data_IF_158339268090
#
_entry.id   IF_158339268090
#
_cell.length_a   1.000
_cell.length_b   1.000
_cell.length_c   1.000
_cell.angle_alpha   90.00
_cell.angle_beta   90.00
_cell.angle_gamma   90.00
#
_symmetry.space_group_name_H-M   'P 1'
#
loop_
_entity.id
_entity.type
_entity.pdbx_description
1 polymer ?
#
# COMPACT_ATOMS: atom_id res chain seq x y z
N UNK A 1 -18.87 -11.49 -12.24
CA UNK A 1 -18.30 -11.01 -13.14
C UNK A 1 -17.14 -10.24 -13.21
N UNK A 2 -16.25 -10.11 -12.42
CA UNK A 2 -14.82 -8.95 -12.30
C UNK A 2 -14.63 -8.52 -13.49
N UNK A 3 -15.02 -7.62 -14.05
CA UNK A 3 -14.50 -6.98 -15.12
C UNK A 3 -13.31 -6.59 -14.90
N UNK A 4 -11.99 -7.16 -15.13
CA UNK A 4 -10.66 -6.70 -14.99
C UNK A 4 -10.49 -5.34 -15.54
N UNK A 5 -10.70 -4.43 -14.69
CA UNK A 5 -10.01 -2.95 -14.81
C UNK A 5 -8.32 -3.09 -15.37
N UNK A 6 -8.63 -2.99 -16.62
CA UNK A 6 -7.54 -3.02 -17.63
C UNK A 6 -7.00 -1.77 -17.08
N UNK A 7 -5.74 -1.79 -16.69
CA UNK A 7 -5.00 -0.22 -16.22
C UNK A 7 -4.14 0.45 -17.17
N UNK A 8 -5.25 0.78 -18.49
CA UNK A 8 -4.22 0.17 -20.15
C UNK A 8 -4.37 1.88 -20.25
N UNK A 9 -5.26 2.59 -19.38
CA UNK A 9 -5.64 3.93 -19.75
C UNK A 9 -6.15 4.90 -18.50
N UNK A 10 -5.28 5.96 -18.53
CA UNK A 10 -5.39 6.94 -17.48
C UNK A 10 -4.08 7.24 -16.67
N UNK A 11 -4.30 7.82 -15.30
CA UNK A 11 -3.42 7.63 -14.80
C UNK A 11 -2.54 6.96 -14.19
N UNK A 12 -3.10 5.51 -14.45
CA UNK A 12 -1.89 4.11 -14.01
C UNK A 12 -1.73 3.36 -15.31
N UNK A 13 -1.93 4.22 -16.76
CA UNK A 13 -1.31 3.38 -17.96
C UNK A 13 0.05 2.98 -17.59
N UNK A 14 -0.23 1.83 -18.37
CA UNK A 14 1.14 0.85 -17.84
C UNK A 14 1.86 1.22 -19.21
N UNK A 15 1.44 1.56 -20.43
CA UNK A 15 2.40 1.43 -21.48
C UNK A 15 2.35 2.95 -22.05
N UNK A 16 2.40 4.20 -20.82
CA UNK A 16 2.98 4.91 -20.96
C UNK A 16 3.41 6.17 -19.86
N UNK A 17 4.51 6.73 -20.36
CA UNK A 17 5.38 6.99 -19.08
C UNK A 17 4.67 8.72 -18.88
N UNK A 18 3.80 9.13 -17.81
CA UNK A 18 3.19 10.69 -17.90
C UNK A 18 3.81 11.60 -17.13
N UNK A 19 3.91 12.45 -17.63
CA UNK A 19 4.60 13.91 -16.78
C UNK A 19 3.94 14.50 -15.41
N UNK A 20 4.68 14.70 -14.51
CA UNK A 20 4.30 15.29 -13.25
C UNK A 20 5.09 16.49 -13.15
N UNK A 21 4.80 17.59 -13.43
CA UNK A 21 5.36 18.79 -12.99
C UNK A 21 4.71 19.06 -11.50
N UNK A 22 5.73 19.51 -10.64
CA UNK A 22 5.49 20.11 -9.41
C UNK A 22 6.32 21.57 -9.27
N UNK A 23 5.27 22.67 -8.75
CA UNK A 23 6.10 23.76 -9.00
C UNK A 23 6.15 24.49 -7.26
N UNK A 24 6.76 24.48 -6.71
CA UNK A 24 6.72 25.34 -5.34
C UNK A 24 7.37 27.08 -5.01
N UNK A 25 6.36 27.23 -4.52
CA UNK A 25 6.85 28.99 -4.14
C UNK A 25 7.69 29.16 -3.04
N UNK A 26 7.92 28.37 -2.22
CA UNK A 26 8.72 27.65 -1.24
C UNK A 26 9.99 27.90 -2.06
N UNK A 27 11.18 28.88 -2.19
CA UNK A 27 12.83 28.78 -2.70
C UNK A 27 13.32 27.37 -2.17
N UNK A 28 13.51 27.45 -0.35
CA UNK A 28 13.93 25.89 -0.04
C UNK A 28 13.17 24.96 0.09
N UNK A 29 11.86 24.79 -0.45
CA UNK A 29 11.22 23.18 -0.30
C UNK A 29 11.66 22.39 0.15
N UNK A 30 12.89 22.06 -0.32
CA UNK A 30 13.50 20.71 -0.10
C UNK A 30 13.69 20.61 1.80
N UNK A 31 14.23 21.94 2.29
CA UNK A 31 14.48 21.87 3.79
C UNK A 31 13.04 21.75 4.31
N UNK A 32 12.30 22.72 3.66
CA UNK A 32 10.37 22.89 4.47
C UNK A 32 9.89 21.01 4.22
N UNK A 33 10.58 20.74 3.53
CA UNK A 33 10.08 18.78 3.80
C UNK A 33 10.41 18.33 4.42
N UNK A 34 11.75 18.09 4.47
CA UNK A 34 12.85 17.54 5.13
C UNK A 34 11.91 17.88 6.95
N UNK A 35 12.10 19.22 7.19
CA UNK A 35 11.46 19.85 8.53
C UNK A 35 9.86 18.93 8.78
N UNK A 36 9.16 19.33 8.13
CA UNK A 36 8.19 18.53 8.16
C UNK A 36 7.98 17.01 7.99
N UNK A 37 8.70 16.14 7.58
CA UNK A 37 9.14 14.84 7.80
C UNK A 37 8.81 14.09 9.01
N UNK A 38 7.81 13.10 9.07
CA UNK A 38 7.12 12.23 10.45
C UNK A 38 5.82 13.22 10.82
N UNK A 39 5.48 14.52 10.51
CA UNK A 39 4.55 15.66 11.10
C UNK A 39 3.14 15.42 10.85
N UNK A 40 3.17 14.34 9.01
CA UNK A 40 1.89 14.59 8.29
C UNK A 40 1.61 16.10 7.63
N UNK A 41 2.77 17.35 7.97
CA UNK A 41 2.62 17.76 7.16
C UNK A 41 2.64 18.18 5.56
N UNK A 42 1.73 18.65 4.92
CA UNK A 42 2.51 18.94 3.53
C UNK A 42 2.56 20.36 2.96
N UNK A 43 3.53 20.35 2.29
CA UNK A 43 3.79 21.81 1.78
C UNK A 43 2.89 22.00 0.71
N UNK A 44 2.71 23.47 0.29
CA UNK A 44 1.45 23.51 -0.50
C UNK A 44 2.47 23.93 -2.19
N UNK A 45 2.28 22.98 -3.15
CA UNK A 45 2.51 23.30 -4.44
C UNK A 45 1.42 23.40 -5.72
N UNK A 46 1.86 24.14 -7.11
CA UNK A 46 1.22 23.32 -8.26
C UNK A 46 1.70 22.18 -8.86
N UNK A 47 0.35 21.63 -9.80
CA UNK A 47 0.40 20.72 -10.12
C UNK A 47 -0.36 20.60 -11.60
N UNK A 48 1.29 20.29 -12.50
CA UNK A 48 0.45 19.81 -14.20
C UNK A 48 0.50 18.15 -13.85
N UNK A 49 -0.80 17.40 -14.58
CA UNK A 49 -0.27 15.97 -15.16
C UNK A 49 -0.14 16.00 -16.48
N UNK A 50 0.73 15.39 -16.99
CA UNK A 50 0.20 15.16 -18.44
C UNK A 50 0.50 16.45 -19.37
N UNK A 51 0.74 17.65 -18.72
CA UNK A 51 0.45 18.96 -19.58
C UNK A 51 -0.79 19.25 -18.71
N UNK A 52 -1.57 19.05 -18.24
CA UNK A 52 -2.85 19.48 -17.97
C UNK A 52 -2.31 20.21 -16.29
N UNK A 53 -3.36 21.11 -16.09
CA UNK A 53 -2.96 22.21 -15.27
C UNK A 53 -4.15 21.40 -13.97
N UNK A 54 -4.46 21.01 -12.71
CA UNK A 54 -4.21 20.53 -11.51
C UNK A 54 -5.33 21.81 -10.76
N UNK A 55 -6.45 22.38 -11.14
CA UNK A 55 -6.77 23.89 -11.25
C UNK A 55 -6.44 24.35 -9.65
N UNK A 56 -6.69 23.62 -8.78
CA UNK A 56 -6.06 24.01 -7.33
C UNK A 56 -4.70 23.79 -6.30
N UNK A 57 -3.81 24.22 -5.80
CA UNK A 57 -2.96 23.74 -5.22
C UNK A 57 -2.87 22.32 -4.49
N UNK A 58 -1.76 21.49 -5.04
CA UNK A 58 -1.40 20.05 -4.01
C UNK A 58 -0.85 20.44 -3.02
N UNK A 59 -1.26 18.99 -2.39
CA UNK A 59 0.04 18.93 -0.80
C UNK A 59 0.98 18.27 -1.15
N UNK A 60 2.48 18.31 -0.84
CA UNK A 60 3.04 17.61 -0.72
C UNK A 60 4.20 17.35 -0.24
N UNK A 61 4.72 15.80 0.21
CA UNK A 61 5.39 15.57 1.56
C UNK A 61 6.30 14.41 0.97
N UNK A 62 7.76 14.35 1.76
CA UNK A 62 8.07 13.61 1.78
C UNK A 62 7.73 12.22 2.44
N UNK A 63 7.55 11.05 2.04
CA UNK A 63 7.65 9.60 2.44
C UNK A 63 8.39 8.63 2.71
N UNK A 64 8.54 7.62 3.58
CA UNK A 64 9.27 6.36 3.39
C UNK A 64 10.16 6.76 4.65
N UNK A 65 11.56 6.41 4.02
CA UNK A 65 13.09 7.05 4.89
C UNK A 65 13.34 8.02 3.81
N UNK A 66 14.21 9.03 4.69
CA UNK A 66 14.91 10.26 3.83
C UNK A 66 16.28 10.00 4.10
N UNK A 67 17.09 11.13 3.52
CA UNK A 67 18.28 10.93 3.46
C UNK A 67 19.06 9.27 2.45
N UNK A 68 18.24 9.55 1.32
CA UNK A 68 18.90 8.28 0.28
C UNK A 68 20.47 8.92 0.10
N UNK A 69 21.15 7.65 -0.06
CA UNK A 69 22.39 8.17 -1.04
C UNK A 69 22.38 8.63 -2.37
N UNK A 70 21.46 8.62 -2.72
CA UNK A 70 21.05 9.65 -4.21
C UNK A 70 20.79 11.09 -4.70
N UNK A 71 20.21 11.29 -3.21
CA UNK A 71 19.20 12.24 -2.83
C UNK A 71 17.62 12.48 -3.24
N UNK A 72 17.64 11.28 -4.09
CA UNK A 72 16.22 11.27 -4.28
C UNK A 72 15.40 10.64 -3.59
N UNK A 73 14.61 11.40 -3.10
CA UNK A 73 13.20 11.11 -1.87
C UNK A 73 12.20 10.35 -2.42
N UNK A 74 11.40 9.84 -2.04
CA UNK A 74 9.75 9.72 -2.05
C UNK A 74 8.99 10.21 -1.60
N UNK A 75 7.48 10.84 -2.96
CA UNK A 75 6.92 11.49 -2.69
C UNK A 75 5.88 11.25 -2.51
N UNK A 76 4.68 11.71 -1.35
CA UNK A 76 2.92 11.59 -1.72
C UNK A 76 2.51 12.78 -1.78
N UNK A 77 1.90 12.75 -3.07
CA UNK A 77 1.16 14.13 -3.73
C UNK A 77 -0.32 14.05 -3.37
N UNK A 78 -0.91 15.22 -2.79
CA UNK A 78 -2.17 14.89 -2.44
C UNK A 78 -2.82 15.88 -3.35
N UNK A 79 -3.62 15.94 -4.00
CA UNK A 79 -4.20 16.81 -4.91
C UNK A 79 -5.62 17.18 -4.29
N UNK A 80 -6.26 16.42 -3.48
CA UNK A 80 -7.39 17.21 -2.93
C UNK A 80 -7.03 17.77 -1.50
N UNK A 81 -5.75 18.42 -1.54
CA UNK A 81 -5.37 19.34 -0.72
C UNK A 81 -5.90 20.37 -0.21
N UNK A 82 -6.58 21.11 -0.77
CA UNK A 82 -7.21 22.24 -0.91
C UNK A 82 -8.59 22.46 -1.35
N UNK A 83 -8.57 21.56 -2.60
CA UNK A 83 -9.77 21.35 -2.73
C UNK A 83 -10.26 19.97 -2.34
N UNK A 84 -11.02 19.33 -1.67
CA UNK A 84 -11.53 18.19 -1.03
C UNK A 84 -11.94 16.83 -2.22
N UNK A 85 -12.43 17.80 -3.67
CA UNK A 85 -13.11 17.21 -4.45
C UNK A 85 -12.39 17.18 -5.74
N UNK A 86 -11.44 17.85 -5.52
CA UNK A 86 -10.22 17.77 -6.64
C UNK A 86 -9.62 16.46 -6.95
N UNK A 87 -9.51 16.03 -8.24
CA UNK A 87 -8.53 14.77 -8.53
C UNK A 87 -8.20 14.62 -9.37
N UNK A 88 -7.11 14.03 -10.24
CA UNK A 88 -6.76 13.29 -11.42
C UNK A 88 -7.74 12.27 -11.67
N UNK A 89 -8.64 11.99 -12.77
CA UNK A 89 -8.91 10.69 -13.62
C UNK A 89 -9.54 10.43 -12.21
N UNK A 90 -10.01 10.67 -11.46
CA UNK A 90 -10.91 9.83 -10.14
C UNK A 90 -9.74 9.70 -8.95
N UNK A 91 -8.26 9.67 -8.98
CA UNK A 91 -7.64 9.88 -8.10
C UNK A 91 -6.51 11.09 -7.38
N UNK A 92 -7.07 11.18 -6.32
CA UNK A 92 -6.54 12.19 -4.92
C UNK A 92 -5.37 12.35 -4.61
N UNK A 93 -4.76 11.13 -4.85
CA UNK A 93 -3.16 10.77 -3.94
C UNK A 93 -2.41 10.02 -5.04
N UNK A 94 -1.14 10.69 -5.27
CA UNK A 94 -0.21 10.01 -5.70
C UNK A 94 0.89 9.53 -4.91
N UNK A 95 1.50 8.31 -5.11
CA UNK A 95 2.67 7.82 -4.38
C UNK A 95 3.79 7.56 -5.36
N UNK A 96 4.44 8.62 -5.24
CA UNK A 96 6.02 8.61 -5.87
C UNK A 96 7.19 8.12 -5.36
N UNK A 97 7.59 6.61 -6.07
CA UNK A 97 8.44 6.05 -5.08
C UNK A 97 9.77 6.16 -5.56
N UNK A 98 10.70 6.43 -5.14
CA UNK A 98 12.50 6.56 -5.49
C UNK A 98 12.78 5.26 -5.81
N UNK A 99 12.45 4.22 -5.64
CA UNK A 99 12.60 2.75 -5.96
C UNK A 99 14.22 2.32 -5.35
N UNK A 100 14.39 3.15 -3.99
CA UNK A 100 15.75 3.23 -3.43
C UNK A 100 16.18 1.70 -3.25
N UNK A 101 15.56 0.52 -3.14
CA UNK A 101 15.90 -0.94 -2.88
C UNK A 101 15.63 -1.80 -4.10
N UNK A 102 15.30 -1.05 -4.81
CA UNK A 102 15.28 -1.49 -6.61
C UNK A 102 15.84 -1.18 -7.52
N UNK A 103 16.95 -1.60 -7.99
CA UNK A 103 17.71 -0.94 -9.01
C UNK A 103 17.11 -1.14 -10.25
N UNK A 104 16.51 -1.93 -10.92
CA UNK A 104 15.55 -2.26 -11.90
C UNK A 104 14.58 -1.55 -12.25
N UNK A 105 13.78 -1.00 -11.01
CA UNK A 105 12.28 -0.03 -10.60
C UNK A 105 11.62 -1.00 -11.20
N UNK A 106 11.40 -2.00 -11.50
CA UNK A 106 10.58 -2.94 -12.21
C UNK A 106 10.02 -3.77 -11.31
N UNK A 107 10.65 -4.30 -10.18
CA UNK A 107 9.82 -5.46 -9.13
C UNK A 107 8.15 -4.87 -8.44
N UNK A 108 7.99 -3.90 -8.11
CA UNK A 108 6.60 -3.48 -7.79
C UNK A 108 6.02 -3.30 -9.21
N UNK A 109 6.00 -3.05 -10.28
CA UNK A 109 5.42 -2.51 -11.52
C UNK A 109 5.16 -4.10 -12.03
N UNK A 110 5.49 -4.92 -12.30
CA UNK A 110 5.95 -6.54 -12.50
C UNK A 110 4.44 -7.25 -11.35
N UNK A 111 5.22 -7.23 -9.98
CA UNK A 111 4.40 -8.01 -8.97
C UNK A 111 3.11 -7.30 -9.27
N UNK A 112 2.71 -6.05 -9.21
CA UNK A 112 1.23 -5.05 -9.25
C UNK A 112 0.61 -5.96 -10.82
N UNK A 113 1.60 -6.02 -11.82
CA UNK A 113 0.98 -6.33 -13.09
C UNK A 113 0.20 -7.43 -13.21
N UNK A 114 0.85 -8.34 -12.47
CA UNK A 114 0.69 -10.10 -12.58
C UNK A 114 -0.23 -10.24 -11.77
N UNK A 115 -0.30 -9.63 -10.37
CA UNK A 115 -1.04 -9.94 -9.09
C UNK A 115 -2.49 -9.45 -9.21
N UNK A 116 -2.50 -8.45 -9.76
CA UNK A 116 -4.33 -7.45 -10.06
C UNK A 116 -4.91 -8.74 -10.85
N UNK A 117 -4.05 -10.12 -11.97
CA UNK A 117 -5.24 -10.71 -12.45
C UNK A 117 -5.97 -11.35 -10.98
N UNK A 118 -5.47 -11.21 -10.39
CA UNK A 118 -5.84 -12.45 -9.16
C UNK A 118 -6.52 -12.07 -7.95
N UNK A 119 -5.89 -10.80 -7.04
CA UNK A 119 -6.72 -9.97 -5.94
C UNK A 119 -6.13 -8.96 -6.68
N UNK A 120 -7.20 -8.30 -5.39
CA UNK A 120 -6.92 -6.93 -5.08
C UNK A 120 -5.52 -6.52 -4.96
N UNK A 121 -5.07 -5.64 -5.72
CA UNK A 121 -3.35 -5.28 -5.68
C UNK A 121 -3.39 -3.16 -6.13
N UNK A 122 -2.54 -1.98 -5.36
CA UNK A 122 -2.53 -1.33 -6.19
C UNK A 122 -1.99 -1.19 -7.87
N UNK A 123 -2.41 -0.61 -8.38
CA UNK A 123 -2.22 -0.04 -9.78
C UNK A 123 -0.34 0.34 -9.63
N UNK A 124 0.05 -0.52 -10.19
CA UNK A 124 1.99 0.43 -10.45
C UNK A 124 1.75 0.94 -11.92
N UNK A 125 2.48 2.04 -12.29
CA UNK A 125 3.31 3.03 -13.16
C UNK A 125 4.57 3.47 -13.08
N UNK A 126 4.36 4.17 -14.30
CA UNK A 126 5.98 5.37 -14.02
C UNK A 126 5.61 6.56 -14.71
N UNK A 127 6.06 7.71 -13.98
CA UNK A 127 5.85 8.95 -14.30
C UNK A 127 7.34 10.12 -14.10
N UNK A 128 7.42 10.41 -15.41
CA UNK A 128 8.59 11.49 -15.44
C UNK A 128 7.94 12.79 -14.25
N UNK A 129 8.93 12.91 -13.76
CA UNK A 129 8.45 14.02 -12.41
C UNK A 129 9.38 14.91 -12.36
N UNK A 130 9.03 16.45 -12.98
CA UNK A 130 9.74 17.68 -12.79
C UNK A 130 9.57 18.42 -11.81
N UNK A 131 10.48 19.41 -11.28
CA UNK A 131 10.73 20.30 -9.95
C UNK A 131 10.47 21.25 -10.10
N UNK A 132 10.06 22.45 -9.99
CA UNK A 132 10.13 23.86 -10.54
C UNK A 132 11.16 23.66 -11.71
N UNK A 133 10.82 23.44 -13.14
CA UNK A 133 11.36 23.22 -14.45
C UNK A 133 12.40 22.41 -14.64
N UNK A 134 12.98 21.72 -13.43
CA UNK A 134 13.80 20.94 -13.72
C UNK A 134 13.50 19.13 -13.34
N UNK A 135 14.36 18.37 -14.61
CA UNK A 135 13.75 16.61 -13.94
C UNK A 135 14.60 16.04 -13.16
N UNK A 136 13.95 15.98 -12.47
CA UNK A 136 13.70 15.10 -11.33
C UNK A 136 14.01 13.53 -11.42
N UNK A 137 13.44 12.92 -12.52
CA UNK A 137 13.75 11.80 -12.95
C UNK A 137 12.91 10.50 -12.69
N UNK A 138 12.90 9.45 -13.06
CA UNK A 138 12.00 8.35 -13.49
C UNK A 138 11.33 8.06 -11.66
N UNK A 139 9.90 7.93 -11.50
CA UNK A 139 9.59 7.90 -10.53
C UNK A 139 8.50 5.89 -11.06
N UNK A 140 8.36 5.32 -10.11
CA UNK A 140 7.71 4.66 -9.90
C UNK A 140 6.06 4.67 -9.03
N UNK A 141 5.29 5.11 -9.73
CA UNK A 141 3.97 5.64 -9.59
C UNK A 141 2.78 4.87 -8.77
N UNK A 142 2.40 4.37 -7.75
CA UNK A 142 1.51 3.69 -6.92
C UNK A 142 0.50 3.95 -6.64
N UNK A 143 -0.51 3.51 -7.17
CA UNK A 143 -2.28 3.97 -6.67
C UNK A 143 -2.00 3.56 -4.52
N UNK A 144 -2.26 4.85 -4.24
CA UNK A 144 -2.81 4.87 -2.66
C UNK A 144 -3.61 4.05 -2.90
N UNK A 145 -3.86 2.76 -1.65
CA UNK A 145 -4.90 1.86 -1.37
C UNK A 145 -5.90 2.99 -0.53
N UNK A 146 -7.01 3.72 -0.76
CA UNK A 146 -7.54 4.84 -0.42
C UNK A 146 -9.08 3.71 -0.47
N UNK A 147 -10.20 5.18 -0.58
CA UNK A 147 -11.86 4.54 -0.49
C UNK A 147 -11.55 4.60 -2.31
N UNK A 148 -11.00 5.00 -3.18
CA UNK A 148 -11.27 5.09 -4.91
C UNK A 148 -10.48 3.82 -5.15
N UNK A 149 -9.57 3.20 -5.04
CA UNK A 149 -9.08 1.68 -5.08
C UNK A 149 -10.07 0.89 -4.29
N UNK A 150 -10.47 1.09 -2.94
CA UNK A 150 -11.54 0.26 -2.21
C UNK A 150 -12.90 -0.46 -3.24
N UNK A 151 -13.22 1.00 -3.93
CA UNK A 151 -14.39 0.68 -4.87
C UNK A 151 -14.17 0.38 -6.05
N UNK A 152 -13.01 -0.02 -6.84
CA UNK A 152 -12.59 -0.76 -7.70
C UNK A 152 -12.52 -2.12 -7.42
N UNK A 153 -12.23 -2.38 -6.63
CA UNK A 153 -11.88 -4.22 -5.92
C UNK A 153 -13.16 -4.83 -5.51
N UNK A 154 -14.29 -3.86 -4.77
CA UNK A 154 -15.06 -4.34 -4.00
C UNK A 154 -16.52 -3.95 -3.87
N UNK A 155 -17.60 -4.69 -3.91
CA UNK A 155 -18.87 -3.75 -3.88
C UNK A 155 -19.18 -2.74 -3.29
N UNK A 156 -18.55 -2.26 -2.50
CA UNK A 156 -19.04 -1.04 -1.63
C UNK A 156 -17.56 -0.99 -1.50
N UNK A 157 -17.53 0.73 -0.82
CA UNK A 157 -16.63 1.31 -0.20
C UNK A 157 -16.70 1.45 1.35
N UNK A 158 -17.97 0.39 1.91
CA UNK A 158 -17.81 0.31 3.45
C UNK A 158 -17.18 -0.82 3.93
N UNK A 159 -15.88 -0.40 4.61
CA UNK A 159 -15.54 -1.66 5.16
C UNK A 159 -14.01 -1.17 6.06
N UNK A 160 -13.84 -1.88 6.73
CA UNK A 160 -12.55 -1.32 7.68
C UNK A 160 -11.08 -2.24 7.25
N UNK A 161 -10.35 -1.00 7.58
CA UNK A 161 -9.16 -1.53 6.66
C UNK A 161 -8.10 -1.02 7.76
N UNK A 162 -6.94 -2.01 8.10
CA UNK A 162 -6.04 -1.58 9.25
C UNK A 162 -4.58 -2.27 8.07
N UNK A 163 -3.71 -1.38 8.44
CA UNK A 163 -2.64 -1.93 7.75
C UNK A 163 -1.82 -3.13 9.16
N UNK A 164 -1.03 -4.06 8.66
CA UNK A 164 0.33 -4.80 9.15
C UNK A 164 1.56 -4.16 9.34
N UNK A 165 1.34 -3.29 10.44
CA UNK A 165 2.45 -2.42 10.79
C UNK A 165 2.72 -2.64 12.17
N UNK A 166 3.78 -2.95 12.58
CA UNK A 166 4.22 -2.59 14.27
C UNK A 166 4.75 -1.28 14.35
N UNK A 167 4.10 -0.53 15.76
CA UNK A 167 4.30 0.10 16.36
C UNK A 167 5.52 0.83 16.65
N UNK A 168 6.36 0.84 15.68
CA UNK A 168 7.77 1.46 16.07
C UNK A 168 8.14 2.22 17.89
N UNK A 169 7.30 3.21 18.00
CA UNK A 169 7.03 3.24 19.20
C UNK A 169 7.22 3.28 20.04
N UNK A 170 6.55 1.92 20.14
CA UNK A 170 6.59 1.22 21.19
C UNK A 170 8.06 0.11 21.66
N UNK A 171 8.99 -0.09 20.94
CA UNK A 171 10.17 -0.56 20.72
C UNK A 171 10.26 -1.60 20.38
N UNK A 172 9.31 -1.89 19.96
CA UNK A 172 8.91 -3.52 19.50
C UNK A 172 10.05 -3.65 17.92
N UNK A 173 11.70 -3.87 18.62
CA UNK A 173 12.12 -4.47 17.40
C UNK A 173 12.12 -5.88 16.67
N UNK A 174 11.28 -6.91 17.31
CA UNK A 174 10.84 -7.80 17.18
C UNK A 174 9.62 -8.20 17.29
N UNK A 175 8.99 -6.97 16.52
CA UNK A 175 7.03 -6.86 16.35
C UNK A 175 6.84 -7.51 15.19
N UNK A 176 7.47 -7.67 14.01
CA UNK A 176 7.37 -8.77 12.69
C UNK A 176 6.90 -9.89 13.23
N UNK A 177 7.56 -10.31 14.50
CA UNK A 177 7.59 -12.07 13.98
C UNK A 177 6.52 -12.45 14.64
N UNK A 178 5.74 -12.69 13.85
CA UNK A 178 4.60 -13.58 13.35
C UNK A 178 2.98 -12.58 14.31
N UNK A 179 3.36 -11.77 14.98
CA UNK A 179 2.06 -11.28 15.58
C UNK A 179 1.07 -11.02 14.93
N UNK A 180 1.44 -9.90 14.12
CA UNK A 180 0.51 -9.22 12.53
C UNK A 180 0.31 -10.32 11.47
N UNK A 181 0.41 -11.71 11.40
CA UNK A 181 -0.11 -12.67 11.17
C UNK A 181 -1.24 -13.52 11.07
N UNK A 182 -2.24 -12.42 11.15
CA UNK A 182 -3.53 -12.76 11.72
C UNK A 182 -3.44 -13.71 12.68
N UNK A 183 -2.39 -13.62 14.17
CA UNK A 183 -2.44 -14.51 15.05
C UNK A 183 -3.37 -14.18 15.92
N UNK A 184 -4.21 -14.72 17.07
CA UNK A 184 -4.89 -14.94 18.13
C UNK A 184 -4.12 -14.17 19.01
N UNK A 185 -4.64 -12.73 19.62
CA UNK A 185 -3.40 -12.53 20.65
C UNK A 185 -4.62 -11.89 21.66
N UNK A 186 -5.65 -12.68 21.86
CA UNK A 186 -6.90 -12.65 23.32
C UNK A 186 -7.72 -11.82 21.92
N UNK A 187 -8.92 -11.24 23.28
CA UNK A 187 -10.37 -10.56 22.75
C UNK A 187 -10.32 -9.16 22.83
N UNK A 188 -9.13 -8.93 23.64
CA UNK A 188 -8.93 -7.63 23.87
C UNK A 188 -7.94 -6.88 22.46
N UNK A 189 -8.57 -5.70 21.79
CA UNK A 189 -8.29 -4.90 20.63
C UNK A 189 -7.02 -4.23 20.88
N UNK A 190 -6.38 -3.80 22.40
CA UNK A 190 -5.37 -3.07 22.54
C UNK A 190 -4.23 -3.82 22.48
N UNK A 191 -4.44 -5.38 22.77
CA UNK A 191 -2.89 -6.24 21.83
C UNK A 191 -3.03 -6.18 20.41
N UNK A 192 -3.67 -5.57 19.87
CA UNK A 192 -3.79 -6.04 18.17
C UNK A 192 -3.34 -4.85 17.47
N UNK A 193 -3.26 -3.42 18.24
CA UNK A 193 -3.43 -1.95 17.92
C UNK A 193 -2.04 -1.91 18.02
N UNK A 194 -1.18 -2.98 18.98
CA UNK A 194 0.31 -3.02 18.63
C UNK A 194 1.19 -3.37 17.12
N UNK A 195 0.12 -3.91 16.43
CA UNK A 195 0.84 -4.61 15.01
C UNK A 195 -0.26 -4.58 14.03
N UNK A 196 -1.55 -3.72 14.15
CA UNK A 196 -2.11 -3.40 13.39
C UNK A 196 -2.76 -1.96 13.38
N UNK A 197 -2.25 -1.11 12.14
CA UNK A 197 -2.48 0.47 12.06
C UNK A 197 -4.17 0.81 11.64
N UNK A 198 -5.24 0.94 11.95
CA UNK A 198 -6.35 0.71 11.93
C UNK A 198 -6.42 2.32 10.67
N UNK A 199 -6.66 1.69 9.45
CA UNK A 199 -6.36 3.15 8.30
C UNK A 199 -8.19 3.67 8.09
N UNK A 200 -8.64 2.85 8.29
CA UNK A 200 -10.62 2.85 7.91
C UNK A 200 -11.69 2.64 9.20
N UNK A 201 -12.48 3.30 9.87
CA UNK A 201 -13.39 2.44 10.59
C UNK A 201 -14.40 2.11 9.95
N UNK A 202 -15.49 1.21 9.73
CA UNK A 202 -16.68 1.71 8.84
C UNK A 202 -17.63 1.03 10.30
N UNK A 203 -17.65 0.66 10.98
CA UNK A 203 -18.41 0.65 12.56
C UNK A 203 -17.98 1.02 13.66
N UNK A 204 -18.83 1.10 15.03
CA UNK A 204 -18.21 1.48 16.47
C UNK A 204 -17.19 0.15 16.91
N UNK A 205 -17.47 -0.80 16.30
CA UNK A 205 -16.53 -2.12 16.91
C UNK A 205 -15.84 -2.38 15.25
N UNK A 206 -15.10 -2.15 14.80
CA UNK A 206 -14.12 -2.43 13.69
C UNK A 206 -13.19 -3.66 14.23
N UNK A 207 -12.56 -3.72 15.49
CA UNK A 207 -11.55 -4.96 15.63
C UNK A 207 -12.01 -6.24 15.29
N UNK A 208 -13.60 -6.65 16.28
CA UNK A 208 -14.69 -7.62 16.77
C UNK A 208 -13.86 -8.27 15.02
N UNK A 209 -14.00 -8.22 14.36
CA UNK A 209 -14.12 -8.90 12.43
C UNK A 209 -12.59 -8.97 12.81
N UNK A 210 -11.67 -8.58 12.52
CA UNK A 210 -9.86 -9.11 12.65
C UNK A 210 -9.93 -10.27 13.89
N UNK A 211 -10.27 -9.64 15.35
CA UNK A 211 -10.13 -10.73 16.19
C UNK A 211 -11.04 -11.96 15.88
N UNK A 212 -12.31 -11.57 15.34
CA UNK A 212 -13.14 -13.55 15.18
C UNK A 212 -12.14 -14.07 13.79
N UNK A 213 -11.17 -13.41 13.04
CA UNK A 213 -10.90 -14.20 11.58
C UNK A 213 -9.69 -14.43 12.69
N UNK A 214 -9.26 -13.99 13.28
CA UNK A 214 -7.66 -14.51 14.03
C UNK A 214 -8.15 -15.58 14.89
N UNK A 215 -9.04 -15.83 15.94
CA UNK A 215 -9.44 -16.95 16.81
C UNK A 215 -9.52 -18.21 15.79
N UNK A 216 -10.12 -17.91 14.37
CA UNK A 216 -10.80 -19.15 14.16
C UNK A 216 -9.56 -19.50 13.10
N UNK A 217 -8.99 -18.93 12.44
CA UNK A 217 -7.60 -19.76 12.31
C UNK A 217 -6.88 -20.13 13.33
N UNK A 218 -6.61 -19.76 14.53
CA UNK A 218 -6.05 -20.22 15.16
C UNK A 218 -6.46 -21.07 16.33
N UNK A 219 -7.74 -21.04 16.88
CA UNK A 219 -8.24 -21.76 17.47
C UNK A 219 -9.47 -23.31 17.12
N UNK A 220 -9.42 -23.09 15.44
CA UNK A 220 -10.19 -24.31 15.25
C UNK A 220 -9.57 -25.06 14.32
N UNK A 221 -9.54 -26.52 14.27
CA UNK A 221 -8.98 -27.12 13.39
C UNK A 221 -9.92 -28.05 12.15
N UNK A 222 -9.24 -28.61 11.63
CA UNK A 222 -9.98 -29.98 10.73
C UNK A 222 -11.27 -29.52 9.89
N UNK A 223 -12.44 -30.35 10.47
CA UNK A 223 -13.53 -30.07 9.72
C UNK A 223 -14.48 -28.67 10.41
N UNK A 224 -14.68 -28.67 12.00
CA UNK A 224 -14.61 -27.61 12.08
C UNK A 224 -13.99 -25.81 11.58
N UNK A 225 -12.56 -26.05 11.26
CA UNK A 225 -12.33 -24.90 10.67
C UNK A 225 -12.69 -24.66 9.05
N UNK A 226 -12.46 -25.67 8.57
CA UNK A 226 -13.27 -25.67 6.84
C UNK A 226 -14.52 -25.05 7.01
N UNK A 227 -15.25 -26.07 7.92
CA UNK A 227 -16.94 -24.78 7.82
C UNK A 227 -17.17 -23.32 8.20
N UNK A 228 -16.42 -23.16 8.96
CA UNK A 228 -16.13 -21.96 9.67
C UNK A 228 -15.19 -20.82 9.15
N UNK A 229 -14.37 -21.37 8.68
CA UNK A 229 -12.96 -19.91 8.09
C UNK A 229 -13.97 -19.01 6.94
N UNK A 230 -14.85 -19.76 6.14
CA UNK A 230 -15.45 -19.37 4.72
C UNK A 230 -16.11 -18.08 5.17
N UNK A 231 -16.77 -17.96 6.45
CA UNK A 231 -17.72 -16.83 6.83
C UNK A 231 -17.13 -15.53 7.32
N UNK A 232 -15.60 -15.85 7.39
CA UNK A 232 -15.02 -14.64 8.35
C UNK A 232 -13.83 -14.35 7.06
N UNK A 233 -13.73 -14.85 6.33
CA UNK A 233 -12.06 -14.98 5.40
C UNK A 233 -12.84 -15.15 3.66
N UNK A 234 -12.03 -14.67 3.35
CA UNK A 234 -12.54 -15.05 2.11
C UNK A 234 -11.20 -15.78 1.42
N UNK A 235 -11.67 -17.09 1.44
CA UNK A 235 -10.72 -18.10 0.99
C UNK A 235 -9.39 -18.19 -0.12
N UNK A 236 -10.62 -18.04 -1.10
CA UNK A 236 -9.98 -17.99 -2.52
C UNK A 236 -8.83 -16.86 -2.78
N UNK A 237 -9.46 -15.56 -2.33
CA UNK A 237 -8.55 -14.51 -2.63
C UNK A 237 -7.49 -14.60 -1.26
N UNK A 238 -7.30 -14.89 -0.23
CA UNK A 238 -6.37 -15.41 0.40
C UNK A 238 -5.30 -16.74 -0.10
N UNK A 239 -5.81 -17.70 -0.44
CA UNK A 239 -5.06 -18.52 -1.26
C UNK A 239 -4.05 -18.05 -2.40
N UNK A 240 -4.98 -17.60 -3.40
CA UNK A 240 -4.13 -16.37 -4.44
C UNK A 240 -3.21 -15.65 -3.87
N UNK A 241 -2.99 -14.73 -2.44
CA UNK A 241 -2.37 -13.74 -2.07
C UNK A 241 -1.64 -14.86 -1.66
N UNK A 242 -1.16 -15.53 -0.91
CA UNK A 242 -0.02 -17.03 -0.39
C UNK A 242 0.23 -17.00 -1.50
N UNK A 243 -0.27 -17.71 -2.71
CA UNK A 243 0.12 -17.81 -3.54
C UNK A 243 1.13 -17.30 -4.50
N UNK A 244 1.03 -15.75 -4.78
CA UNK A 244 1.49 -14.81 -5.30
C UNK A 244 2.95 -14.52 -3.80
N UNK A 245 2.83 -14.24 -2.86
CA UNK A 245 4.00 -14.07 -1.92
C UNK A 245 4.83 -14.99 -2.16
N UNK A 246 4.74 -16.36 -2.56
CA UNK A 246 5.64 -17.94 -2.55
C UNK A 246 6.28 -17.85 -3.57
N UNK A 247 5.66 -16.96 -5.12
CA UNK A 247 6.14 -17.26 -6.30
C UNK A 247 6.84 -16.17 -6.49
N UNK A 248 6.49 -14.80 -5.98
CA UNK A 248 7.26 -13.29 -6.25
C UNK A 248 8.26 -13.61 -5.29
N UNK A 249 8.06 -13.93 -3.94
CA UNK A 249 9.48 -14.07 -2.97
C UNK A 249 9.41 -12.52 -2.12
N UNK A 250 8.46 -11.59 -2.30
CA UNK A 250 8.54 -10.41 -1.28
C UNK A 250 9.36 -10.36 -0.35
N UNK A 251 10.37 -10.14 -0.06
CA UNK A 251 11.01 -10.15 0.83
C UNK A 251 11.08 -9.42 2.03
N UNK A 252 9.88 -8.06 2.06
CA UNK A 252 9.28 -7.52 2.92
C UNK A 252 7.84 -7.62 2.96
N UNK A 253 7.54 -9.06 2.46
CA UNK A 253 6.01 -8.74 2.46
C UNK A 253 5.70 -10.01 3.63
N UNK A 254 4.17 -10.46 3.43
CA UNK A 254 4.20 -11.30 4.78
C UNK A 254 4.44 -12.78 4.66
N UNK A 255 4.74 -13.67 3.95
CA UNK A 255 5.25 -14.97 4.40
C UNK A 255 6.87 -14.88 4.74
N UNK A 256 7.71 -14.02 4.10
CA UNK A 256 9.25 -13.75 3.97
C UNK A 256 9.15 -12.75 5.69
N UNK A 257 8.81 -11.83 5.71
CA UNK A 257 8.94 -11.10 6.83
C UNK A 257 7.91 -11.07 8.55
N UNK A 258 7.08 -12.32 7.86
CA UNK A 258 6.77 -12.66 9.56
C UNK A 258 5.41 -11.97 9.47
N UNK A 259 4.75 -12.23 8.91
CA UNK A 259 3.17 -10.91 8.22
C UNK A 259 2.73 -9.67 9.17
N UNK A 260 4.13 -8.55 8.28
CA UNK A 260 4.03 -6.80 8.43
C UNK A 260 3.73 -7.05 6.78
N UNK A 261 3.90 -5.56 6.75
CA UNK A 261 3.71 -4.69 5.16
C UNK A 261 2.39 -5.34 4.10
N UNK A 262 1.39 -5.86 4.87
CA UNK A 262 0.05 -5.80 4.08
C UNK A 262 -1.04 -5.09 4.71
N UNK A 263 -2.11 -5.16 4.26
CA UNK A 263 -3.43 -4.58 4.63
C UNK A 263 -4.56 -5.91 4.56
N UNK A 264 -5.30 -6.02 5.47
CA UNK A 264 -6.54 -6.22 5.99
C UNK A 264 -7.44 -5.70 5.72
N UNK A 265 -8.52 -6.31 4.65
CA UNK A 265 -9.82 -5.33 4.27
C UNK A 265 -10.96 -6.37 5.23
N UNK A 266 -11.58 -5.68 5.45
CA UNK A 266 -13.29 -6.19 5.85
C UNK A 266 -14.26 -5.86 5.29
N UNK A 267 -14.44 -6.51 4.54
CA UNK A 267 -15.79 -6.31 3.32
C UNK A 267 -16.95 -6.01 3.95
N UNK A 268 -18.05 -5.18 4.03
CA UNK A 268 -19.35 -4.84 4.48
C UNK A 268 -20.21 -5.93 3.85
N UNK A 269 -20.27 -6.09 2.69
CA UNK A 269 -21.08 -6.93 1.49
C UNK A 269 -21.22 -8.54 1.72
N UNK A 270 -19.56 -8.80 2.42
CA UNK A 270 -19.84 -10.06 2.58
C UNK A 270 -19.41 -10.77 3.67
N UNK A 271 -18.85 -10.01 4.60
CA UNK A 271 -19.05 -9.96 6.14
C UNK A 271 -17.16 -10.39 6.31
N UNK A 272 -16.47 -10.62 5.26
CA UNK A 272 -15.03 -11.95 5.36
C UNK A 272 -14.06 -10.54 5.06
N UNK A 273 -12.99 -10.80 5.45
CA UNK A 273 -11.65 -10.27 5.72
C UNK A 273 -11.42 -10.73 4.43
N UNK A 274 -10.54 -9.95 3.66
CA UNK A 274 -9.06 -10.05 2.84
C UNK A 274 -7.78 -9.60 3.26
N UNK A 275 -6.99 -10.20 2.83
CA UNK A 275 -5.49 -9.80 3.04
C UNK A 275 -5.34 -9.09 1.55
N UNK A 276 -4.37 -7.94 1.38
CA UNK A 276 -4.29 -7.47 0.36
C UNK A 276 -2.43 -6.91 0.60
N UNK A 277 -2.17 -7.24 -0.84
CA UNK A 277 -0.77 -6.81 -0.73
C UNK A 277 -0.44 -5.14 -0.67
N UNK A 278 0.84 -4.71 -0.14
CA UNK A 278 0.75 -3.29 -0.30
C UNK A 278 1.96 -2.50 -1.30
N UNK A 279 3.27 -3.35 -1.19
CA UNK A 279 4.58 -2.98 -1.38
C UNK A 279 5.63 -4.33 -2.27
N UNK A 280 5.49 -3.98 -3.26
CA UNK A 280 6.27 -4.85 -4.24
C UNK A 280 7.95 -4.71 -4.56
N UNK A 281 8.20 -3.71 -3.56
CA UNK A 281 9.39 -3.10 -3.93
C UNK A 281 10.61 -4.22 -4.06
N UNK A 282 10.11 -5.30 -3.11
CA UNK A 282 11.59 -5.94 -2.76
C UNK A 282 10.94 -7.67 -3.39
N UNK A 283 9.99 -7.36 -4.23
CA UNK A 283 9.28 -8.87 -5.02
C UNK A 283 10.64 -9.62 -5.46
N UNK A 284 10.69 -10.39 -6.43
CA UNK A 284 12.13 -11.56 -7.20
C UNK A 284 13.28 -11.15 -6.53
N UNK A 285 13.40 -10.48 -5.64
CA UNK A 285 14.50 -10.38 -5.12
C UNK A 285 15.47 -11.20 -4.79
N UNK A 286 17.05 -11.75 -5.57
CA UNK A 286 17.56 -12.42 -5.50
C UNK A 286 18.13 -12.86 -3.74
N UNK A 287 18.27 -13.64 -2.99
CA UNK A 287 18.28 -14.28 -1.57
C UNK A 287 19.73 -13.13 -1.64
N UNK A 288 20.65 -12.17 -0.35
CA UNK A 288 21.75 -11.68 -0.08
C UNK A 288 23.09 -12.60 0.04
N UNK A 289 24.03 -12.41 -0.18
CA UNK A 289 25.27 -13.18 -0.05
C UNK A 289 25.41 -14.55 0.88
N UNK A 290 24.68 -15.02 2.11
CA UNK A 290 24.00 -15.79 3.18
C UNK A 290 23.54 -16.95 2.50
N UNK A 291 23.18 -17.25 1.00
CA UNK A 291 23.34 -18.43 0.43
C UNK A 291 21.32 -19.41 0.72
N UNK A 292 20.67 -18.48 1.43
CA UNK A 292 19.01 -19.14 1.87
C UNK A 292 18.23 -18.61 0.49
N UNK A 293 18.09 -19.76 -0.32
CA UNK A 293 16.95 -19.72 -1.46
C UNK A 293 15.93 -20.41 -0.78
N UNK A 294 14.89 -19.22 -0.24
CA UNK A 294 13.66 -19.45 -0.13
C UNK A 294 12.53 -20.38 -0.79
N UNK A 295 13.26 -20.88 -1.93
CA UNK A 295 12.69 -22.29 -2.61
C UNK A 295 13.06 -23.46 -2.60
N UNK A 296 12.03 -24.43 -1.63
CA UNK A 296 12.39 -25.71 -1.82
C UNK A 296 10.87 -26.33 -2.04
#
# INVERSE_FOLDING_TARGET
LVTWLDATQGVYDFDEIKRIDLTFSEPDWQTVLEQNFGTGTSLRATMSYDGVKVPDAVGVRYRGSIGSATGKESFRVEADFVNPKQDVDGYSTFILSNANKDESMMRAALFSHFGRKYIPMACVNYVDLYINDSYWGLYVNVQHLNNAWTKEWFLSRNGSRWRAEPDESLGLEDAGAGKSSLNYLGDDSTAYNKYYDLKKCYKDDPWSDLIGACRILNRFSGEQLADTVRHYIDVDRTLWFLALENVFQDKDGYVNKGGTDYYVIWESETGRIVPVEYDGGEALKTSNADGQSSVK
#
